data_IF_076588288387
#
_entry.id   IF_076588288387
#
_cell.length_a   1.000
_cell.length_b   1.000
_cell.length_c   1.000
_cell.angle_alpha   90.00
_cell.angle_beta   90.00
_cell.angle_gamma   90.00
#
_symmetry.space_group_name_H-M   'P 1'
#
loop_
_entity.id
_entity.type
_entity.pdbx_description
1 polymer ?
#
# COMPACT_ATOMS: atom_id res chain seq x y z
N UNK A 1 24.64 71.63 -0.07
CA UNK A 1 24.23 71.00 0.76
C UNK A 1 23.41 71.91 1.46
N UNK A 2 21.82 71.64 2.06
CA UNK A 2 21.17 72.19 2.92
C UNK A 2 21.67 72.57 4.34
N UNK A 3 21.51 73.49 4.93
CA UNK A 3 22.07 74.07 6.17
C UNK A 3 21.48 74.71 7.21
N UNK A 4 21.20 74.69 8.21
CA UNK A 4 20.27 75.54 8.82
C UNK A 4 20.46 76.66 9.29
N UNK A 5 19.67 77.63 9.05
CA UNK A 5 19.86 79.43 9.14
C UNK A 5 21.07 80.20 10.19
N UNK A 6 21.26 79.35 10.94
CA UNK A 6 22.24 79.75 11.86
C UNK A 6 23.54 79.59 11.57
N UNK A 7 23.96 77.80 10.98
CA UNK A 7 25.38 77.38 10.10
C UNK A 7 25.57 78.79 8.98
N UNK A 8 24.38 78.78 7.93
CA UNK A 8 24.69 79.94 6.87
C UNK A 8 24.91 80.96 7.79
N UNK A 9 24.55 81.35 8.59
CA UNK A 9 25.17 82.82 8.81
C UNK A 9 26.61 83.14 9.61
N UNK A 10 26.72 82.19 9.89
CA UNK A 10 27.87 81.65 11.41
C UNK A 10 29.20 81.35 9.90
N UNK A 11 29.27 80.01 9.10
CA UNK A 11 30.36 79.09 8.73
C UNK A 11 30.22 79.36 7.05
N UNK A 12 29.13 79.97 6.60
CA UNK A 12 28.59 79.55 4.98
C UNK A 12 27.99 81.09 4.46
N UNK A 13 28.65 82.01 5.33
CA UNK A 13 27.27 82.97 4.65
C UNK A 13 28.10 83.91 3.22
N UNK A 14 29.67 83.38 2.54
CA UNK A 14 30.18 83.53 1.37
C UNK A 14 29.96 82.35 0.34
N UNK A 15 29.20 80.97 0.94
CA UNK A 15 29.35 80.27 -0.02
C UNK A 15 28.05 80.21 -0.91
N UNK A 16 28.65 80.16 -2.50
CA UNK A 16 27.45 80.22 -3.19
C UNK A 16 26.93 79.22 -3.76
N UNK A 17 26.64 78.13 -2.90
CA UNK A 17 26.21 77.12 -3.23
C UNK A 17 25.31 75.83 -2.21
N UNK A 18 25.08 76.54 -1.06
CA UNK A 18 24.40 76.49 0.14
C UNK A 18 22.96 76.85 0.39
N UNK A 19 21.58 76.25 0.36
CA UNK A 19 20.46 77.00 0.55
C UNK A 19 19.97 76.68 2.03
N UNK A 20 18.93 77.65 2.76
CA UNK A 20 18.70 77.47 3.52
C UNK A 20 17.64 76.46 3.72
N UNK A 21 17.42 75.47 4.92
CA UNK A 21 16.52 74.33 5.34
C UNK A 21 15.36 74.47 4.78
N UNK A 22 14.91 75.90 5.55
CA UNK A 22 13.81 76.11 4.75
C UNK A 22 13.64 76.52 3.62
N UNK A 23 14.03 77.09 2.56
CA UNK A 23 14.00 77.00 1.30
C UNK A 23 14.38 75.75 0.37
N UNK A 24 14.58 74.80 1.23
CA UNK A 24 14.57 73.17 0.66
C UNK A 24 12.92 72.51 0.88
N UNK A 25 12.88 73.03 2.15
CA UNK A 25 11.42 72.51 2.46
C UNK A 25 10.27 73.05 1.75
N UNK A 26 10.36 74.03 1.52
CA UNK A 26 9.24 75.03 0.53
C UNK A 26 9.21 74.29 -0.99
N UNK A 27 10.57 73.92 -1.31
CA UNK A 27 11.07 73.56 -2.34
C UNK A 27 10.76 71.79 -2.68
N UNK A 28 10.91 70.79 -1.18
CA UNK A 28 9.98 69.55 -1.48
C UNK A 28 8.41 69.80 -1.49
N UNK A 29 8.08 68.84 -2.07
CA UNK A 29 6.64 68.87 -2.27
C UNK A 29 6.39 67.80 -1.33
N UNK A 30 6.41 68.11 0.29
CA UNK A 30 5.47 67.50 1.62
C UNK A 30 4.40 66.95 1.61
N UNK A 31 3.63 67.03 1.02
CA UNK A 31 2.38 66.63 0.55
C UNK A 31 2.33 65.59 -0.39
N UNK A 32 3.24 65.42 -1.18
CA UNK A 32 3.58 64.82 -2.52
C UNK A 32 4.03 63.28 -1.58
N UNK A 33 5.20 63.66 -0.65
CA UNK A 33 5.43 62.32 0.33
C UNK A 33 4.87 61.87 1.22
N UNK A 34 3.64 63.18 1.90
CA UNK A 34 2.39 62.63 2.13
C UNK A 34 1.60 61.79 2.15
N UNK A 35 1.31 61.96 0.79
CA UNK A 35 0.67 60.71 -0.26
C UNK A 35 1.15 59.96 -0.48
N UNK A 36 2.09 59.71 -0.80
CA UNK A 36 2.84 58.57 -1.28
C UNK A 36 3.09 57.99 0.07
N UNK A 37 3.54 58.25 1.20
CA UNK A 37 3.30 57.49 2.21
C UNK A 37 2.02 56.86 3.29
N UNK A 38 1.27 57.67 3.09
CA UNK A 38 0.10 57.21 3.19
C UNK A 38 -0.63 56.16 2.64
N UNK A 39 -0.30 56.37 0.85
CA UNK A 39 -0.40 54.70 -0.07
C UNK A 39 0.32 53.48 0.39
N UNK A 40 1.73 53.79 1.13
CA UNK A 40 2.62 53.36 1.60
C UNK A 40 1.85 52.29 2.52
N UNK A 41 1.72 52.95 3.60
CA UNK A 41 0.81 52.43 5.14
C UNK A 41 -0.05 51.95 4.41
N UNK A 42 -1.37 52.44 4.01
CA UNK A 42 -2.56 51.69 3.34
C UNK A 42 -2.24 50.10 2.67
N UNK A 43 -1.14 50.18 2.16
CA UNK A 43 -0.73 48.86 1.04
C UNK A 43 -0.07 47.98 2.10
N UNK A 44 0.52 48.55 2.95
CA UNK A 44 1.15 47.50 4.02
C UNK A 44 -0.11 46.93 5.37
N UNK A 45 -0.99 47.91 5.54
CA UNK A 45 -1.84 47.58 6.08
C UNK A 45 -3.15 46.41 5.80
N UNK A 46 -3.69 46.43 4.25
CA UNK A 46 -4.13 45.69 3.37
C UNK A 46 -3.33 44.59 3.79
N UNK A 47 -2.17 44.20 3.27
CA UNK A 47 -1.45 42.99 3.16
C UNK A 47 -1.20 42.35 4.37
N UNK A 48 -1.20 42.94 5.83
CA UNK A 48 -1.05 42.20 6.94
C UNK A 48 -2.48 41.82 7.14
N UNK A 49 -3.90 42.68 6.44
CA UNK A 49 -5.24 42.30 6.92
C UNK A 49 -5.40 40.87 6.21
N UNK A 50 -4.80 40.49 4.99
CA UNK A 50 -4.58 39.58 4.19
C UNK A 50 -4.33 38.40 4.64
N UNK A 51 -2.78 38.53 5.67
CA UNK A 51 -2.13 37.63 6.56
C UNK A 51 -3.12 37.28 7.27
N UNK A 52 -3.37 38.09 8.11
CA UNK A 52 -4.77 37.82 9.45
C UNK A 52 -5.40 36.53 9.27
N UNK A 53 -6.49 37.12 7.75
CA UNK A 53 -7.86 36.68 6.72
C UNK A 53 -6.92 35.21 6.59
N UNK A 54 -6.23 35.36 5.75
CA UNK A 54 -5.76 33.71 5.67
C UNK A 54 -5.46 32.89 6.69
N UNK A 55 -4.97 33.21 7.48
CA UNK A 55 -4.33 32.29 8.99
C UNK A 55 -5.25 32.07 10.02
N UNK A 56 -6.74 33.39 9.94
CA UNK A 56 -7.44 32.89 10.73
C UNK A 56 -8.41 31.98 9.94
N UNK A 57 -8.50 31.55 8.56
CA UNK A 57 -9.15 30.82 7.95
C UNK A 57 -8.16 29.28 7.65
N UNK A 58 -7.08 29.38 7.93
CA UNK A 58 -6.42 27.72 8.04
C UNK A 58 -6.81 27.44 8.86
N UNK A 59 -6.73 28.09 10.22
CA UNK A 59 -7.04 28.09 11.90
C UNK A 59 -8.61 27.01 11.65
N UNK A 60 -9.31 27.61 11.21
CA UNK A 60 -10.82 27.24 10.79
C UNK A 60 -10.75 26.15 10.23
N UNK A 61 -10.15 25.99 9.17
CA UNK A 61 -9.87 24.86 8.54
C UNK A 61 -9.25 23.31 8.91
N UNK A 62 -8.48 23.62 9.75
CA UNK A 62 -7.67 22.98 10.56
C UNK A 62 -8.21 22.36 11.44
N UNK A 63 -9.14 23.21 12.22
CA UNK A 63 -10.02 22.55 13.66
C UNK A 63 -11.26 22.12 13.08
N UNK A 64 -12.09 22.56 11.33
CA UNK A 64 -13.05 21.32 10.98
C UNK A 64 -12.51 20.23 10.67
N UNK A 65 -11.37 20.04 9.96
CA UNK A 65 -10.41 18.89 9.79
C UNK A 65 -10.32 17.71 11.34
N UNK A 66 -9.44 18.29 11.77
CA UNK A 66 -9.78 17.88 13.16
C UNK A 66 -10.83 16.88 13.41
N UNK A 67 -12.07 17.76 13.82
CA UNK A 67 -13.27 17.19 13.95
C UNK A 67 -13.98 15.96 13.37
N UNK A 68 -13.49 16.34 12.26
CA UNK A 68 -13.60 15.34 10.82
C UNK A 68 -12.66 14.00 11.15
N UNK A 69 -11.63 14.44 11.31
CA UNK A 69 -11.06 12.62 11.74
C UNK A 69 -11.20 12.23 12.60
N UNK A 70 -11.58 12.92 14.11
CA UNK A 70 -11.88 11.95 15.37
C UNK A 70 -13.14 11.60 15.14
N UNK A 71 -14.44 12.12 13.98
CA UNK A 71 -15.08 11.49 13.79
C UNK A 71 -15.24 10.39 13.23
N UNK A 72 -14.62 10.58 12.35
CA UNK A 72 -13.94 9.11 11.20
C UNK A 72 -13.64 8.12 12.08
N UNK A 73 -12.59 8.24 13.36
CA UNK A 73 -11.70 6.89 14.17
C UNK A 73 -13.03 6.79 15.20
N UNK A 74 -13.84 7.44 15.44
CA UNK A 74 -14.66 7.28 16.15
C UNK A 74 -16.07 6.01 15.32
N UNK A 75 -16.34 6.38 14.01
CA UNK A 75 -16.98 5.27 13.20
C UNK A 75 -16.27 3.96 12.76
N UNK A 76 -15.09 4.61 12.82
CA UNK A 76 -14.77 3.05 12.41
C UNK A 76 -14.53 2.19 13.76
N UNK A 77 -14.16 2.72 14.92
CA UNK A 77 -14.32 2.49 16.38
C UNK A 77 -15.32 1.26 16.11
N UNK A 78 -16.60 2.52 15.90
CA UNK A 78 -18.01 1.63 16.07
C UNK A 78 -18.22 0.14 15.32
N UNK A 79 -17.98 0.14 13.81
CA UNK A 79 -17.67 -0.81 12.78
C UNK A 79 -16.83 -1.75 13.05
N UNK A 80 -15.24 -1.92 14.02
CA UNK A 80 -14.82 -2.79 14.47
C UNK A 80 -15.57 -3.50 15.74
N UNK A 81 -15.65 -2.51 16.55
CA UNK A 81 -16.82 -3.55 17.71
C UNK A 81 -17.42 -4.55 17.19
N UNK A 82 -18.70 -3.42 16.37
CA UNK A 82 -20.13 -4.37 15.92
C UNK A 82 -19.08 -5.70 15.14
N UNK A 83 -18.30 -5.83 14.32
CA UNK A 83 -17.99 -6.81 13.47
C UNK A 83 -17.30 -7.64 14.47
N UNK A 84 -16.93 -7.62 15.49
CA UNK A 84 -16.32 -8.71 16.46
C UNK A 84 -17.39 -9.29 17.53
N UNK A 85 -18.35 -8.46 17.85
CA UNK A 85 -19.36 -8.79 18.05
C UNK A 85 -20.38 -9.86 17.66
N UNK A 86 -20.45 -9.53 16.09
CA UNK A 86 -21.15 -10.43 15.07
C UNK A 86 -20.00 -11.48 14.78
N UNK A 87 -18.94 -12.19 14.78
CA UNK A 87 -18.14 -12.75 15.15
C UNK A 87 -18.50 -13.58 16.30
N UNK A 88 -18.24 -12.95 17.27
CA UNK A 88 -18.52 -13.83 18.99
C UNK A 88 -19.66 -14.67 18.49
N UNK A 89 -21.11 -13.78 18.68
CA UNK A 89 -22.50 -14.54 17.75
C UNK A 89 -22.40 -15.41 17.56
N UNK A 90 -21.56 -15.49 16.11
CA UNK A 90 -21.86 -16.64 15.44
C UNK A 90 -20.57 -17.91 15.89
N UNK A 91 -19.35 -17.38 16.18
CA UNK A 91 -18.75 -18.63 17.01
C UNK A 91 -19.28 -19.14 18.17
N UNK A 92 -20.75 -18.62 18.97
CA UNK A 92 -21.11 -19.30 19.97
C UNK A 92 -22.42 -20.20 19.16
N UNK A 93 -23.19 -19.42 18.31
CA UNK A 93 -23.96 -20.17 17.37
C UNK A 93 -23.49 -21.72 16.67
N UNK A 94 -22.43 -21.30 16.10
CA UNK A 94 -21.55 -22.68 15.45
C UNK A 94 -21.35 -23.72 17.06
N UNK A 95 -20.63 -23.13 17.70
CA UNK A 95 -20.25 -24.26 19.03
C UNK A 95 -21.70 -24.85 19.45
N UNK A 96 -22.66 -24.01 19.59
CA UNK A 96 -24.25 -24.88 20.49
C UNK A 96 -24.61 -26.02 19.06
N UNK A 97 -24.43 -25.42 17.65
CA UNK A 97 -25.37 -26.20 16.74
C UNK A 97 -24.37 -27.67 16.76
N UNK A 98 -23.44 -27.42 16.90
CA UNK A 98 -22.15 -28.83 16.92
C UNK A 98 -22.51 -29.86 17.88
N UNK A 99 -22.48 -28.96 19.26
CA UNK A 99 -22.54 -30.04 20.13
C UNK A 99 -24.55 -30.07 20.22
N UNK A 100 -25.34 -29.67 20.27
CA UNK A 100 -26.70 -30.08 19.80
C UNK A 100 -26.77 -31.07 18.95
N UNK A 101 -26.16 -31.12 18.04
CA UNK A 101 -25.75 -32.08 16.70
C UNK A 101 -25.04 -33.50 17.86
N UNK A 102 -24.21 -33.56 18.10
CA UNK A 102 -22.92 -34.59 19.09
C UNK A 102 -23.93 -34.99 19.82
N UNK A 103 -24.78 -34.07 20.92
CA UNK A 103 -25.69 -34.92 21.99
C UNK A 103 -26.99 -35.27 21.41
N UNK A 104 -27.36 -35.25 20.39
CA UNK A 104 -28.59 -35.93 19.53
C UNK A 104 -28.42 -36.89 19.37
N UNK A 105 -26.81 -37.51 18.50
CA UNK A 105 -26.54 -38.48 18.10
C UNK A 105 -26.04 -39.66 19.01
N UNK A 106 -25.38 -39.29 20.17
CA UNK A 106 -25.06 -40.02 21.38
C UNK A 106 -26.31 -40.19 21.92
N UNK A 107 -27.31 -39.78 22.48
CA UNK A 107 -28.44 -39.48 22.87
C UNK A 107 -29.24 -40.88 22.28
N UNK A 108 -29.14 -40.95 20.74
CA UNK A 108 -30.36 -41.66 19.84
C UNK A 108 -29.41 -43.11 20.24
N UNK A 109 -27.72 -42.86 20.21
CA UNK A 109 -26.95 -44.42 20.36
C UNK A 109 -27.43 -45.36 21.69
N UNK A 110 -27.29 -44.23 22.78
CA UNK A 110 -27.75 -44.43 24.05
C UNK A 110 -29.44 -45.15 23.89
N UNK A 111 -29.87 -44.63 23.65
CA UNK A 111 -31.06 -45.25 23.27
C UNK A 111 -31.59 -46.37 22.86
N UNK A 112 -30.66 -46.82 21.91
CA UNK A 112 -30.77 -47.77 20.97
C UNK A 112 -30.42 -49.17 21.95
N UNK A 113 -28.85 -48.85 22.29
CA UNK A 113 -28.23 -49.63 23.30
C UNK A 113 -29.28 -50.17 24.54
N UNK A 114 -30.04 -49.13 24.94
CA UNK A 114 -30.70 -49.39 25.89
C UNK A 114 -32.17 -50.26 25.88
N UNK A 115 -33.22 -50.03 24.74
CA UNK A 115 -33.67 -51.14 24.13
C UNK A 115 -33.10 -52.12 23.69
N UNK A 116 -32.05 -52.34 23.14
CA UNK A 116 -31.60 -53.98 22.75
C UNK A 116 -31.31 -54.38 24.43
N UNK A 117 -31.02 -53.75 24.78
CA UNK A 117 -30.39 -54.67 26.44
C UNK A 117 -31.44 -54.65 27.47
N UNK A 118 -32.41 -53.55 27.48
CA UNK A 118 -33.98 -54.65 27.76
C UNK A 118 -34.64 -55.75 26.97
N UNK A 119 -34.18 -55.67 25.94
CA UNK A 119 -34.68 -57.22 24.96
C UNK A 119 -33.87 -58.28 24.87
N UNK A 120 -32.22 -58.24 25.64
CA UNK A 120 -31.87 -59.60 26.01
C UNK A 120 -32.15 -59.65 27.64
N UNK A 121 -32.34 -58.76 28.48
CA UNK A 121 -32.54 -58.93 30.00
C UNK A 121 -34.53 -59.56 29.91
N UNK A 122 -34.93 -58.84 29.25
CA UNK A 122 -36.58 -60.27 28.73
C UNK A 122 -36.25 -61.43 28.36
N UNK A 123 -35.36 -61.97 27.17
CA UNK A 123 -35.18 -63.37 27.23
C UNK A 123 -34.48 -63.80 28.23
N UNK A 124 -33.79 -63.48 28.72
CA UNK A 124 -33.42 -63.98 30.01
C UNK A 124 -34.20 -64.30 30.98
N UNK A 125 -35.29 -63.22 31.24
CA UNK A 125 -35.97 -63.65 32.45
C UNK A 125 -37.01 -65.02 31.60
N UNK A 126 -37.22 -64.95 30.51
CA UNK A 126 -38.14 -65.63 29.56
C UNK A 126 -37.83 -67.35 29.91
N UNK A 127 -36.05 -67.32 29.31
CA UNK A 127 -35.44 -68.57 29.71
C UNK A 127 -35.53 -69.05 30.68
N UNK A 128 -35.17 -68.19 32.01
CA UNK A 128 -35.40 -68.77 33.36
C UNK A 128 -36.48 -69.16 34.03
N UNK A 129 -38.04 -68.67 33.32
CA UNK A 129 -39.28 -69.31 33.22
C UNK A 129 -39.34 -70.62 32.82
N UNK A 130 -39.05 -70.63 31.54
CA UNK A 130 -38.90 -72.07 30.75
C UNK A 130 -38.09 -72.78 31.24
N UNK A 131 -37.26 -72.94 32.02
CA UNK A 131 -36.44 -74.20 32.72
C UNK A 131 -36.77 -74.61 34.21
N UNK A 132 -37.88 -73.54 34.24
CA UNK A 132 -38.83 -74.03 35.67
C UNK A 132 -40.42 -74.55 35.76
N UNK A 133 -41.01 -74.12 34.87
CA UNK A 133 -42.59 -74.75 34.80
C UNK A 133 -42.88 -75.23 33.48
N UNK A 134 -41.91 -75.97 32.44
CA UNK A 134 -42.74 -76.51 31.06
C UNK A 134 -42.33 -78.07 31.25
N UNK A 135 -43.61 -78.36 29.75
CA UNK A 135 -42.92 -79.76 29.27
C UNK A 135 -41.85 -79.81 28.68
N UNK A 136 -41.11 -80.85 28.49
CA UNK A 136 -39.75 -81.00 27.56
C UNK A 136 -39.92 -80.55 26.53
N UNK A 137 -40.71 -80.78 25.89
CA UNK A 137 -41.26 -80.51 24.47
C UNK A 137 -41.43 -78.54 24.28
N UNK A 138 -42.46 -78.11 24.98
CA UNK A 138 -42.24 -76.55 24.73
C UNK A 138 -40.77 -75.87 25.91
N UNK A 139 -40.05 -76.70 26.75
CA UNK A 139 -38.99 -76.16 27.06
C UNK A 139 -37.95 -75.85 25.40
N UNK A 140 -37.98 -77.37 25.01
CA UNK A 140 -37.50 -76.73 23.70
C UNK A 140 -37.23 -76.05 22.56
N UNK A 141 -39.10 -75.83 22.33
CA UNK A 141 -39.27 -74.77 21.84
C UNK A 141 -38.63 -73.60 22.10
N UNK A 142 -39.19 -73.33 23.04
CA UNK A 142 -38.92 -71.90 23.66
C UNK A 142 -37.68 -71.47 23.41
N UNK A 143 -36.87 -72.02 24.49
CA UNK A 143 -34.64 -72.23 24.44
C UNK A 143 -34.29 -72.02 22.91
N UNK A 144 -34.87 -72.78 21.71
CA UNK A 144 -34.67 -72.66 20.25
C UNK A 144 -34.81 -71.01 19.45
N UNK A 145 -36.48 -70.90 20.30
CA UNK A 145 -36.51 -69.29 19.08
C UNK A 145 -35.57 -68.27 20.16
N UNK A 146 -35.91 -68.73 21.52
CA UNK A 146 -34.62 -67.57 22.14
C UNK A 146 -33.38 -67.23 22.03
N UNK A 147 -33.09 -68.44 21.67
CA UNK A 147 -31.33 -68.62 20.90
C UNK A 147 -31.30 -68.09 19.19
N UNK A 148 -32.34 -68.12 18.70
CA UNK A 148 -31.85 -67.69 17.55
C UNK A 148 -32.35 -66.03 17.98
N UNK A 149 -33.06 -65.63 18.58
CA UNK A 149 -33.52 -64.25 18.92
C UNK A 149 -31.92 -63.28 19.14
N UNK A 150 -30.92 -64.09 20.31
CA UNK A 150 -29.98 -64.18 21.57
C UNK A 150 -28.76 -63.91 19.79
N UNK A 151 -28.58 -64.92 19.23
CA UNK A 151 -27.69 -64.50 18.07
C UNK A 151 -28.11 -63.10 17.06
N UNK A 152 -29.32 -62.54 16.64
CA UNK A 152 -29.52 -61.89 15.93
C UNK A 152 -29.00 -60.32 17.02
N UNK A 153 -29.52 -60.28 18.44
CA UNK A 153 -28.49 -59.39 19.34
C UNK A 153 -27.13 -59.18 19.62
N UNK A 154 -26.37 -60.44 19.52
CA UNK A 154 -24.98 -60.82 19.44
C UNK A 154 -24.65 -59.96 18.40
N UNK A 155 -24.87 -60.36 16.99
CA UNK A 155 -24.48 -59.48 15.77
C UNK A 155 -24.70 -58.40 16.24
N UNK A 156 -25.65 -57.68 16.80
CA UNK A 156 -25.73 -56.05 16.91
C UNK A 156 -24.54 -55.71 17.78
N UNK A 157 -24.07 -56.34 18.55
CA UNK A 157 -23.09 -55.58 19.67
C UNK A 157 -21.80 -56.15 18.87
N UNK A 158 -21.29 -57.15 18.15
CA UNK A 158 -20.25 -57.39 17.13
C UNK A 158 -20.34 -56.14 16.10
N UNK A 159 -21.11 -55.76 15.66
CA UNK A 159 -21.51 -54.86 14.47
C UNK A 159 -21.22 -53.48 15.45
N UNK A 160 -22.03 -53.32 16.55
CA UNK A 160 -21.12 -52.36 17.43
C UNK A 160 -19.56 -51.79 17.98
N UNK A 161 -19.01 -52.90 18.44
CA UNK A 161 -17.51 -52.88 18.28
C UNK A 161 -16.53 -52.35 17.04
N UNK A 162 -17.38 -52.70 15.67
CA UNK A 162 -16.92 -51.70 14.48
C UNK A 162 -17.48 -50.50 14.35
N UNK A 163 -18.17 -50.21 15.00
CA UNK A 163 -18.98 -49.11 14.91
C UNK A 163 -17.98 -47.53 15.84
N UNK A 164 -17.52 -46.76 14.97
CA UNK A 164 -16.98 -45.78 15.68
C UNK A 164 -17.74 -44.76 16.33
N UNK A 165 -18.96 -44.79 16.06
CA UNK A 165 -20.03 -43.95 17.29
C UNK A 165 -20.15 -45.18 18.39
N UNK A 166 -19.57 -45.85 18.76
CA UNK A 166 -19.65 -46.56 19.97
C UNK A 166 -18.48 -46.66 20.42
N UNK A 167 -17.47 -46.30 19.99
CA UNK A 167 -15.90 -46.24 20.59
C UNK A 167 -16.13 -44.77 21.95
N UNK A 168 -15.55 -45.04 22.50
CA UNK A 168 -15.46 -43.48 23.77
C UNK A 168 -14.80 -42.57 23.03
N UNK A 169 -15.12 -41.51 23.34
CA UNK A 169 -15.04 -40.71 22.44
C UNK A 169 -15.06 -38.86 23.79
N UNK A 170 -14.19 -38.14 23.28
CA UNK A 170 -13.89 -37.34 23.91
C UNK A 170 -14.06 -35.81 23.55
N UNK A 171 -15.11 -35.03 24.21
CA UNK A 171 -15.37 -33.57 23.02
C UNK A 171 -14.80 -32.55 23.24
N UNK A 172 -13.80 -32.23 22.57
CA UNK A 172 -12.43 -31.26 23.44
C UNK A 172 -12.64 -29.80 22.38
N UNK A 173 -12.63 -28.60 22.74
CA UNK A 173 -12.69 -27.26 22.28
C UNK A 173 -11.01 -27.10 22.61
N UNK A 174 -10.74 -26.66 21.26
CA UNK A 174 -9.16 -25.52 22.02
C UNK A 174 -9.85 -24.49 21.35
N UNK A 175 -9.24 -23.60 21.65
CA UNK A 175 -8.39 -22.38 21.59
C UNK A 175 -7.80 -22.23 20.15
N UNK A 176 -8.32 -21.44 19.26
CA UNK A 176 -7.82 -21.12 17.78
C UNK A 176 -6.16 -20.34 18.71
N UNK A 177 -5.06 -20.92 18.36
CA UNK A 177 -3.71 -20.63 18.10
C UNK A 177 -3.34 -19.43 17.39
N UNK A 178 -4.13 -19.59 16.27
CA UNK A 178 -3.93 -17.71 15.83
C UNK A 178 -4.69 -16.56 15.80
N UNK A 179 -5.44 -16.52 17.05
CA UNK A 179 -5.97 -15.47 18.12
C UNK A 179 -4.91 -14.85 18.44
N UNK A 180 -4.24 -15.69 19.35
CA UNK A 180 -3.31 -15.16 20.53
C UNK A 180 -2.14 -14.55 19.33
N UNK A 181 -1.54 -15.32 17.78
CA UNK A 181 -0.50 -14.95 17.15
C UNK A 181 -0.95 -13.33 16.58
N UNK A 182 -2.08 -13.29 16.14
CA UNK A 182 -3.36 -12.26 15.52
C UNK A 182 -3.02 -10.98 16.86
N UNK A 183 -3.56 -11.23 17.69
CA UNK A 183 -3.48 -10.28 19.19
C UNK A 183 -2.06 -9.90 19.47
N UNK A 184 -0.99 -10.91 19.24
CA UNK A 184 0.26 -10.21 19.60
C UNK A 184 0.58 -9.01 18.41
N UNK A 185 0.73 -9.62 17.42
CA UNK A 185 0.86 -8.62 16.09
C UNK A 185 -0.06 -7.27 15.56
N UNK A 186 -1.12 -7.85 16.50
CA UNK A 186 -1.90 -6.16 16.67
C UNK A 186 -1.35 -5.31 17.60
N UNK A 187 -0.65 -5.97 19.07
CA UNK A 187 0.01 -4.81 19.61
C UNK A 187 1.28 -4.07 19.23
N UNK A 188 1.30 -4.46 18.15
CA UNK A 188 2.67 -3.81 17.31
C UNK A 188 2.19 -2.49 16.30
N UNK A 189 0.79 -2.25 16.61
CA UNK A 189 -0.12 -1.54 15.34
C UNK A 189 0.11 -0.30 15.99
N UNK A 190 1.03 0.31 16.68
CA UNK A 190 0.66 1.59 17.09
C UNK A 190 0.33 2.81 16.60
N UNK A 191 0.89 2.31 15.43
CA UNK A 191 0.62 3.29 13.47
C UNK A 191 -0.81 3.45 13.18
N UNK A 192 -1.83 2.23 13.64
CA UNK A 192 -3.09 2.50 13.27
C UNK A 192 -3.59 3.97 13.82
N UNK A 193 -2.72 4.85 15.08
CA UNK A 193 -3.76 5.71 15.82
C UNK A 193 -2.79 6.78 15.46
N UNK A 194 -1.74 6.72 14.31
CA UNK A 194 -0.81 7.83 14.09
C UNK A 194 -1.93 9.10 12.71
N UNK A 195 -2.02 9.98 13.45
CA UNK A 195 -2.56 10.79 12.90
C UNK A 195 -1.35 11.92 12.42
N UNK A 196 -0.62 11.83 10.71
CA UNK A 196 0.11 12.68 10.66
C UNK A 196 -0.19 13.76 10.11
N UNK A 197 0.13 14.99 10.45
CA UNK A 197 -0.26 16.27 10.88
C UNK A 197 0.80 16.64 9.85
N UNK A 198 0.46 17.15 8.68
CA UNK A 198 1.22 18.09 7.35
C UNK A 198 0.92 19.14 7.17
N UNK A 199 2.23 19.91 7.64
CA UNK A 199 1.85 21.63 7.28
C UNK A 199 2.67 22.27 6.16
N UNK A 200 1.87 22.00 5.34
CA UNK A 200 3.00 22.79 3.84
C UNK A 200 2.81 24.46 4.20
N UNK A 201 3.98 24.33 4.08
CA UNK A 201 4.09 26.31 4.39
C UNK A 201 4.00 26.73 2.66
N UNK A 202 2.66 27.43 2.60
CA UNK A 202 2.09 28.51 1.49
C UNK A 202 3.30 29.77 1.61
N UNK A 203 4.21 30.08 0.52
CA UNK A 203 4.67 30.90 0.81
C UNK A 203 3.51 32.26 -0.21
N UNK A 204 3.49 33.28 0.95
CA UNK A 204 2.95 34.22 0.15
C UNK A 204 3.88 35.32 -0.64
N UNK A 205 3.52 35.43 -1.77
CA UNK A 205 4.64 36.43 -2.70
C UNK A 205 4.05 37.40 -2.33
N UNK A 206 4.64 38.53 -1.68
CA UNK A 206 4.07 40.41 -1.76
C UNK A 206 5.18 40.64 -2.93
N UNK A 207 4.52 41.12 -3.52
CA UNK A 207 5.04 41.43 -4.95
C UNK A 207 5.73 43.24 -4.12
N UNK A 208 6.88 43.06 -3.83
CA UNK A 208 8.05 44.19 -3.41
C UNK A 208 8.11 44.85 -4.88
N UNK A 209 7.22 46.14 -4.87
CA UNK A 209 7.49 47.42 -6.06
C UNK A 209 9.08 47.87 -5.19
N UNK A 210 9.95 47.24 -5.41
CA UNK A 210 11.69 47.93 -5.22
C UNK A 210 11.81 48.92 -5.72
N UNK A 211 11.27 50.38 -5.00
CA UNK A 211 12.03 51.23 -5.16
C UNK A 211 13.48 51.34 -5.18
N UNK A 212 14.58 51.18 -6.09
CA UNK A 212 16.05 51.11 -5.94
C UNK A 212 16.72 51.67 -4.71
N UNK A 213 17.11 51.00 -4.03
CA UNK A 213 18.45 51.01 -3.90
C UNK A 213 19.37 49.83 -3.29
N UNK A 214 20.40 49.81 -4.66
CA UNK A 214 21.59 49.16 -4.79
C UNK A 214 22.16 48.93 -3.50
N UNK A 215 22.32 47.71 -2.93
CA UNK A 215 23.07 47.75 -2.00
C UNK A 215 23.73 46.25 -1.98
N UNK A 216 25.05 46.05 -1.78
CA UNK A 216 25.39 44.76 -2.32
C UNK A 216 25.47 43.12 -1.65
N UNK A 217 25.11 42.16 -2.63
CA UNK A 217 24.65 40.89 -1.84
C UNK A 217 26.17 40.37 -1.76
N UNK A 218 26.69 40.19 -0.20
CA UNK A 218 27.72 38.56 -0.27
C UNK A 218 27.15 37.32 -0.46
N UNK A 219 27.61 36.52 -1.22
CA UNK A 219 27.78 35.19 -1.44
C UNK A 219 28.85 34.27 -0.96
N UNK A 220 28.12 33.33 -0.23
CA UNK A 220 28.91 32.19 0.17
C UNK A 220 30.20 32.47 0.91
N UNK A 221 30.34 31.52 2.43
CA UNK A 221 30.21 29.76 1.63
C UNK A 221 30.46 28.87 3.17
N UNK A 222 29.85 28.17 3.49
CA UNK A 222 30.70 27.36 4.67
C UNK A 222 29.89 25.36 4.15
N UNK A 223 30.67 24.72 4.28
CA UNK A 223 30.64 23.28 3.89
C UNK A 223 29.84 22.57 4.48
N UNK A 224 29.36 21.17 4.34
CA UNK A 224 29.08 19.74 4.84
C UNK A 224 29.43 18.16 4.22
N UNK A 225 29.83 17.64 4.58
CA UNK A 225 29.89 16.69 3.98
C UNK A 225 29.33 15.19 3.69
N UNK A 226 29.24 14.73 2.85
CA UNK A 226 28.41 13.08 2.48
C UNK A 226 27.60 13.64 1.82
N UNK A 227 27.43 14.10 0.23
CA UNK A 227 26.79 13.21 -0.87
C UNK A 227 24.78 13.24 -0.45
N UNK A 228 24.72 14.49 0.04
CA UNK A 228 23.17 14.74 -0.76
C UNK A 228 23.01 14.83 -2.54
N UNK A 229 22.61 13.43 -2.92
CA UNK A 229 22.48 13.84 -4.61
C UNK A 229 21.56 14.38 -4.32
N UNK A 230 21.59 15.95 -4.64
CA UNK A 230 20.37 17.24 -4.55
C UNK A 230 20.05 16.60 -6.24
N UNK A 231 19.27 15.81 -6.38
CA UNK A 231 18.26 15.66 -8.42
C UNK A 231 17.23 17.17 -8.28
N UNK A 232 18.60 18.06 -8.79
CA UNK A 232 17.89 19.66 -9.19
C UNK A 232 16.61 19.04 -10.29
N UNK A 233 15.50 19.26 -9.81
CA UNK A 233 14.97 18.93 -11.30
C UNK A 233 14.41 20.32 -11.95
N UNK A 234 15.57 20.48 -12.96
CA UNK A 234 15.81 21.75 -13.76
C UNK A 234 14.33 22.24 -14.24
N UNK A 235 13.67 21.27 -15.23
CA UNK A 235 12.33 21.01 -15.65
C UNK A 235 11.09 20.47 -14.96
N UNK A 236 10.00 20.83 -14.75
CA UNK A 236 8.97 19.95 -14.61
C UNK A 236 8.48 20.03 -15.70
N UNK A 237 7.89 18.56 -16.39
CA UNK A 237 6.98 18.31 -17.41
C UNK A 237 5.41 18.18 -16.84
N UNK A 238 4.32 18.77 -17.21
CA UNK A 238 3.38 18.51 -17.12
C UNK A 238 2.72 17.45 -18.08
N UNK A 239 2.25 16.43 -17.79
CA UNK A 239 1.93 15.38 -18.72
C UNK A 239 0.74 15.24 -17.75
N UNK A 240 -0.53 15.76 -19.34
CA UNK A 240 -1.94 15.65 -18.89
C UNK A 240 -2.75 14.41 -19.75
N UNK A 241 -1.82 13.12 -19.13
CA UNK A 241 -2.66 11.73 -18.94
C UNK A 241 -4.06 11.56 -17.99
N UNK A 242 -5.34 11.50 -18.17
CA UNK A 242 -6.73 11.63 -17.46
C UNK A 242 -6.41 10.22 -17.14
N UNK A 243 -5.10 9.12 -16.94
CA UNK A 243 -5.19 7.80 -16.40
C UNK A 243 -3.92 7.49 -15.26
N UNK A 244 -4.07 6.40 -14.54
CA UNK A 244 -3.21 5.84 -13.93
C UNK A 244 -1.92 5.40 -14.95
N UNK A 245 -0.78 6.15 -14.83
CA UNK A 245 0.94 5.44 -15.49
C UNK A 245 0.60 4.55 -14.46
N UNK A 246 1.37 2.99 -15.45
CA UNK A 246 1.63 1.52 -15.13
C UNK A 246 3.39 2.35 -14.79
N UNK A 247 4.09 2.67 -15.89
CA UNK A 247 5.82 2.47 -16.20
C UNK A 247 5.77 3.85 -16.96
N UNK A 248 6.62 4.38 -16.88
CA UNK A 248 7.24 5.38 -17.60
C UNK A 248 9.16 5.37 -18.05
N UNK A 249 9.50 5.16 -19.18
CA UNK A 249 11.16 5.53 -19.08
C UNK A 249 11.44 6.82 -20.40
N UNK A 250 12.43 7.54 -20.33
CA UNK A 250 13.09 8.57 -20.59
C UNK A 250 13.80 7.49 -21.59
N UNK A 251 13.78 8.06 -23.01
CA UNK A 251 14.25 7.50 -24.07
C UNK A 251 15.48 7.95 -24.08
N UNK A 252 16.95 7.56 -24.97
CA UNK A 252 18.10 8.19 -25.31
C UNK A 252 18.29 9.53 -26.12
N UNK A 253 17.09 9.77 -26.81
CA UNK A 253 16.46 10.82 -27.33
C UNK A 253 15.53 11.83 -26.88
N UNK A 254 15.27 11.94 -25.15
CA UNK A 254 14.72 12.70 -24.68
C UNK A 254 13.66 12.20 -24.97
N UNK A 255 13.00 11.86 -25.61
CA UNK A 255 11.48 11.60 -26.13
C UNK A 255 11.10 10.35 -24.67
N UNK A 256 9.63 10.51 -24.32
CA UNK A 256 9.19 9.85 -23.25
C UNK A 256 8.27 8.92 -23.57
N UNK A 257 8.29 7.75 -22.91
CA UNK A 257 7.50 6.79 -23.23
C UNK A 257 6.70 6.44 -22.05
N UNK A 258 5.26 6.58 -22.03
CA UNK A 258 4.31 6.77 -20.65
C UNK A 258 3.26 5.47 -20.89
N UNK A 259 3.65 4.56 -20.54
CA UNK A 259 2.58 3.25 -20.38
C UNK A 259 1.38 3.43 -19.10
N UNK A 260 -0.07 3.92 -20.06
CA UNK A 260 -0.96 3.79 -19.37
C UNK A 260 -1.88 2.15 -18.88
N UNK A 261 -2.26 2.24 -17.61
CA UNK A 261 -3.08 1.34 -16.92
C UNK A 261 -4.08 0.95 -17.60
N UNK A 262 -3.67 -0.27 -18.41
CA UNK A 262 -4.43 -1.03 -19.19
C UNK A 262 -5.13 -0.17 -20.49
N UNK A 263 -3.98 0.38 -20.76
CA UNK A 263 -4.53 1.51 -21.36
C UNK A 263 -3.03 0.89 -23.00
N UNK A 264 -3.24 2.87 -23.03
CA UNK A 264 -2.82 3.01 -24.79
C UNK A 264 -1.27 3.33 -23.93
N UNK A 265 0.05 2.77 -24.86
CA UNK A 265 1.46 3.51 -25.00
C UNK A 265 1.60 4.99 -25.30
N UNK A 266 2.03 5.62 -25.11
CA UNK A 266 1.92 7.28 -25.42
C UNK A 266 3.62 7.08 -25.57
N UNK A 267 3.99 8.09 -26.74
CA UNK A 267 5.40 8.37 -27.03
C UNK A 267 5.12 10.02 -26.93
N UNK A 268 5.89 10.05 -26.10
CA UNK A 268 5.85 11.85 -25.75
C UNK A 268 7.11 12.93 -25.94
N UNK A 269 7.18 13.87 -27.10
CA UNK A 269 8.15 14.62 -26.65
C UNK A 269 8.98 15.11 -25.54
N UNK A 270 10.45 15.76 -25.34
CA UNK A 270 10.60 16.02 -24.41
C UNK A 270 10.14 17.18 -23.76
N UNK A 271 9.66 18.36 -24.23
CA UNK A 271 8.56 18.70 -23.61
C UNK A 271 7.18 18.46 -23.16
N UNK A 272 7.09 16.53 -22.95
CA UNK A 272 5.44 16.22 -22.71
C UNK A 272 4.34 16.43 -23.64
N UNK A 273 4.78 16.28 -25.32
CA UNK A 273 3.54 16.80 -25.97
C UNK A 273 3.10 15.56 -26.47
N UNK A 274 1.96 15.22 -26.84
CA UNK A 274 2.16 13.56 -27.41
C UNK A 274 2.59 13.39 -28.70
N UNK A 275 3.22 12.96 -29.16
CA UNK A 275 3.75 13.08 -30.56
C UNK A 275 3.14 11.56 -31.30
N UNK A 276 2.96 10.28 -30.45
CA UNK A 276 2.35 9.59 -31.13
C UNK A 276 2.38 8.17 -30.11
N UNK A 277 0.71 7.43 -30.61
CA UNK A 277 0.41 6.79 -29.55
C UNK A 277 0.31 5.22 -30.07
N UNK A 278 1.47 4.54 -29.76
CA UNK A 278 2.06 3.30 -30.62
C UNK A 278 0.46 1.75 -30.18
N UNK A 279 0.51 1.23 -30.88
CA UNK A 279 -0.86 0.52 -30.85
C UNK A 279 -0.87 -1.19 -30.62
N UNK A 280 -0.09 -0.67 -29.61
CA UNK A 280 0.20 -1.91 -28.15
C UNK A 280 -1.44 -2.30 -27.27
N UNK A 281 -1.66 -3.31 -27.55
CA UNK A 281 -3.34 -3.76 -26.71
C UNK A 281 -2.72 -4.41 -25.82
N UNK A 282 -3.48 -3.82 -24.80
CA UNK A 282 -3.77 -5.08 -23.51
C UNK A 282 -3.20 -4.27 -22.39
N UNK A 283 -2.83 -5.38 -21.60
CA UNK A 283 -2.50 -5.23 -19.99
C UNK A 283 -1.27 -5.37 -19.52
N UNK A 284 -0.57 -3.98 -20.91
CA UNK A 284 1.00 -3.72 -20.73
C UNK A 284 1.39 -3.23 -19.41
N UNK A 285 2.45 -3.32 -18.53
CA UNK A 285 2.75 -3.51 -16.96
C UNK A 285 4.27 -2.58 -16.85
N UNK A 286 5.33 -2.95 -17.57
CA UNK A 286 6.49 -2.05 -17.94
C UNK A 286 7.24 -2.22 -18.97
N UNK A 287 8.02 -1.47 -19.19
CA UNK A 287 8.68 -0.59 -20.77
C UNK A 287 10.20 -0.78 -20.39
N UNK A 288 11.13 -0.95 -21.25
CA UNK A 288 12.56 -1.10 -21.47
C UNK A 288 13.26 -0.62 -22.54
N UNK A 289 14.22 0.46 -23.11
CA UNK A 289 14.47 0.87 -24.20
C UNK A 289 15.59 -0.04 -24.70
N UNK A 290 15.50 -0.95 -25.92
CA UNK A 290 16.62 -1.99 -26.13
C UNK A 290 17.80 -1.22 -26.95
N UNK A 291 16.94 -0.28 -28.09
CA UNK A 291 17.99 0.60 -28.96
C UNK A 291 17.32 1.50 -29.32
N UNK A 292 17.33 2.45 -29.81
CA UNK A 292 16.80 3.58 -30.53
C UNK A 292 15.44 3.45 -31.21
N UNK A 293 15.20 2.53 -31.84
CA UNK A 293 13.89 2.39 -32.54
C UNK A 293 13.22 1.14 -31.67
N UNK A 294 13.54 0.58 -30.49
CA UNK A 294 13.66 -1.27 -30.40
C UNK A 294 13.00 -1.05 -28.53
N UNK A 295 12.01 -1.37 -28.25
CA UNK A 295 11.45 -1.13 -26.81
C UNK A 295 10.88 -2.58 -26.50
N UNK A 296 11.29 -3.60 -25.25
CA UNK A 296 10.44 -4.22 -25.16
C UNK A 296 9.64 -4.06 -23.89
N UNK A 297 8.28 -4.58 -23.66
CA UNK A 297 6.86 -4.67 -22.91
C UNK A 297 6.52 -5.62 -22.29
N UNK A 298 6.38 -5.74 -20.91
CA UNK A 298 5.67 -7.04 -19.68
C UNK A 298 4.44 -6.82 -20.11
N UNK A 299 4.08 -8.43 -20.71
CA UNK A 299 2.57 -8.53 -20.27
C UNK A 299 2.16 -9.77 -19.48
N UNK A 300 2.29 -8.88 -18.03
CA UNK A 300 1.58 -10.34 -16.92
C UNK A 300 0.95 -10.94 -17.09
N UNK A 301 -0.40 -10.89 -17.47
CA UNK A 301 -1.34 -12.21 -17.61
C UNK A 301 -1.39 -12.71 -19.13
N UNK A 302 -0.01 -12.61 -19.90
CA UNK A 302 0.38 -13.41 -21.18
C UNK A 302 1.34 -14.06 -20.44
N UNK A 303 2.13 -13.77 -19.52
CA UNK A 303 3.44 -14.08 -18.93
C UNK A 303 4.05 -14.10 -20.30
N UNK A 304 4.56 -12.93 -20.84
CA UNK A 304 4.97 -12.81 -21.98
C UNK A 304 5.90 -10.95 -21.99
N UNK A 305 6.84 -11.28 -22.80
CA UNK A 305 7.57 -10.00 -23.55
C UNK A 305 7.62 -9.92 -24.61
N UNK A 306 7.16 -8.64 -25.01
CA UNK A 306 7.06 -8.28 -26.17
C UNK A 306 8.24 -7.23 -26.78
N UNK A 307 8.69 -7.57 -27.71
CA UNK A 307 10.05 -6.58 -28.67
C UNK A 307 9.31 -5.97 -29.68
N UNK A 308 8.72 -4.30 -29.91
CA UNK A 308 8.40 -3.60 -30.35
C UNK A 308 9.46 -2.99 -31.09
N UNK A 309 8.99 -2.41 -32.52
CA UNK A 309 9.93 -1.37 -33.20
C UNK A 309 9.21 -0.22 -33.52
N UNK A 310 9.44 0.84 -32.98
CA UNK A 310 8.41 2.00 -32.90
C UNK A 310 8.04 2.77 -33.77
N UNK A 311 9.22 2.71 -35.27
CA UNK A 311 9.41 3.13 -36.40
C UNK A 311 7.92 2.56 -37.21
N UNK A 312 8.16 1.26 -37.28
CA UNK A 312 7.15 0.49 -38.32
C UNK A 312 6.14 -0.05 -37.26
N UNK A 313 5.96 0.26 -36.19
CA UNK A 313 4.77 -0.37 -34.92
C UNK A 313 4.88 -1.55 -34.90
N UNK A 314 5.74 -2.40 -35.18
CA UNK A 314 5.25 -4.05 -35.39
C UNK A 314 5.90 -4.36 -33.90
N UNK A 315 5.76 -6.04 -33.37
CA UNK A 315 6.15 -6.91 -32.58
C UNK A 315 6.72 -7.56 -33.54
N UNK A 316 7.79 -7.29 -33.14
CA UNK A 316 8.81 -7.89 -33.95
C UNK A 316 10.10 -9.46 -33.09
N UNK A 317 9.01 -9.35 -31.82
CA UNK A 317 9.33 -10.60 -30.86
C UNK A 317 8.49 -10.38 -29.71
N UNK A 318 8.11 -12.07 -29.54
CA UNK A 318 7.65 -12.49 -28.00
C UNK A 318 8.60 -13.32 -27.32
N UNK A 319 8.91 -12.94 -26.42
CA UNK A 319 9.46 -14.37 -25.12
C UNK A 319 8.16 -14.43 -24.33
N UNK A 320 8.56 -15.65 -24.38
CA UNK A 320 7.34 -16.41 -23.31
C UNK A 320 8.07 -16.91 -22.33
N UNK A 321 7.14 -16.53 -20.98
CA UNK A 321 7.47 -16.57 -19.66
C UNK A 321 6.68 -18.18 -19.03
N UNK A 322 7.32 -18.62 -17.95
CA UNK A 322 6.47 -20.01 -17.18
C UNK A 322 5.95 -18.76 -16.34
N UNK A 323 5.72 -18.14 -15.75
CA UNK A 323 5.30 -16.70 -15.07
C UNK A 323 4.73 -15.48 -15.14
N UNK A 324 4.17 -15.00 -14.48
CA UNK A 324 3.73 -13.17 -14.79
C UNK A 324 5.07 -12.75 -14.81
N UNK A 325 5.24 -11.76 -15.38
CA UNK A 325 6.42 -10.48 -15.33
C UNK A 325 5.82 -9.05 -15.25
N UNK A 326 5.65 -8.58 -14.10
CA UNK A 326 5.71 -7.41 -13.80
C UNK A 326 6.94 -6.12 -14.11
N UNK A 327 7.95 -6.46 -13.31
CA UNK A 327 8.84 -4.76 -13.68
C UNK A 327 9.93 -5.89 -15.04
N UNK A 328 10.48 -4.81 -15.47
CA UNK A 328 11.52 -4.85 -16.85
C UNK A 328 12.67 -3.99 -16.94
N UNK A 329 14.04 -4.79 -17.07
CA UNK A 329 14.74 -3.80 -17.21
C UNK A 329 16.25 -4.13 -18.39
N UNK A 330 16.57 -3.45 -19.06
CA UNK A 330 17.67 -3.86 -20.48
C UNK A 330 18.75 -3.04 -19.70
N UNK A 331 20.13 -4.46 -19.73
CA UNK A 331 21.23 -3.79 -20.06
C UNK A 331 22.19 -5.10 -20.38
N UNK A 332 23.47 -4.41 -20.92
CA UNK A 332 24.89 -5.92 -21.23
C UNK A 332 24.06 -6.47 -22.03
N UNK A 333 22.91 -6.01 -23.14
CA UNK A 333 22.44 -7.38 -24.09
C UNK A 333 21.26 -8.04 -23.17
N UNK A 334 21.24 -7.78 -21.99
CA UNK A 334 20.12 -8.71 -21.61
C UNK A 334 18.91 -8.01 -20.93
N UNK A 335 17.42 -8.63 -20.73
CA UNK A 335 16.63 -8.39 -20.11
C UNK A 335 16.85 -8.95 -18.52
N UNK A 336 16.59 -7.92 -17.41
CA UNK A 336 16.20 -8.41 -15.75
C UNK A 336 15.00 -8.23 -15.97
N UNK A 337 14.15 -9.47 -15.29
CA UNK A 337 12.95 -9.41 -15.53
C UNK A 337 12.11 -9.89 -14.02
N UNK A 338 10.83 -9.06 -13.19
CA UNK A 338 10.61 -9.79 -12.14
C UNK A 338 9.52 -10.08 -12.57
N UNK A 339 9.33 -11.27 -12.17
CA UNK A 339 8.21 -12.40 -11.90
C UNK A 339 7.72 -12.85 -10.67
N UNK A 340 6.72 -13.17 -10.75
CA UNK A 340 5.92 -14.00 -9.74
C UNK A 340 6.42 -15.31 -8.94
N UNK A 341 6.28 -14.81 -7.64
CA UNK A 341 7.27 -15.80 -6.53
C UNK A 341 8.57 -15.49 -6.07
N UNK A 342 8.59 -14.51 -6.23
CA UNK A 342 9.91 -13.36 -5.94
C UNK A 342 11.06 -13.99 -6.36
N UNK A 343 10.91 -13.93 -7.89
CA UNK A 343 11.59 -14.26 -8.70
C UNK A 343 12.62 -12.98 -9.60
N UNK A 344 13.70 -12.99 -9.50
CA UNK A 344 14.40 -11.79 -10.55
C UNK A 344 15.05 -13.07 -11.76
N UNK A 345 14.83 -12.90 -13.01
CA UNK A 345 15.10 -13.91 -14.17
C UNK A 345 15.62 -13.04 -15.41
N UNK A 346 17.26 -12.82 -14.90
CA UNK A 346 18.16 -12.46 -16.30
C UNK A 346 18.13 -14.00 -17.66
N UNK A 347 17.97 -12.74 -18.82
CA UNK A 347 17.55 -13.71 -19.90
C UNK A 347 18.19 -12.36 -20.97
N UNK A 348 18.15 -13.89 -22.46
CA UNK A 348 18.80 -12.68 -23.52
C UNK A 348 17.60 -12.36 -24.20
N UNK A 349 17.83 -11.86 -25.17
CA UNK A 349 17.21 -11.42 -26.30
C UNK A 349 16.01 -12.24 -27.02
N UNK A 350 16.74 -13.78 -27.03
CA UNK A 350 16.27 -15.12 -27.44
C UNK A 350 15.37 -15.64 -26.60
N UNK A 351 15.10 -14.76 -25.18
CA UNK A 351 14.50 -16.21 -24.10
C UNK A 351 15.33 -16.73 -23.00
N UNK A 352 16.42 -17.51 -23.64
CA UNK A 352 17.18 -18.01 -23.02
C UNK A 352 17.57 -17.25 -21.61
N UNK A 353 17.65 -18.37 -20.50
CA UNK A 353 17.66 -18.11 -18.61
C UNK A 353 19.18 -17.51 -18.87
N UNK A 354 19.94 -16.79 -18.41
CA UNK A 354 21.53 -16.63 -18.09
C UNK A 354 21.33 -16.56 -16.32
N UNK A 355 20.81 -16.23 -16.27
CA UNK A 355 20.02 -16.19 -14.59
C UNK A 355 18.73 -16.36 -13.80
N UNK A 356 18.91 -17.04 -12.98
CA UNK A 356 17.98 -16.68 -11.91
C UNK A 356 18.30 -16.28 -10.58
N UNK A 357 17.39 -15.27 -9.71
CA UNK A 357 17.83 -14.80 -8.87
C UNK A 357 16.57 -14.82 -7.71
N UNK A 358 16.73 -15.04 -6.70
CA UNK A 358 15.34 -16.08 -5.73
C UNK A 358 15.61 -14.49 -4.80
N UNK A 359 14.77 -13.68 -4.37
CA UNK A 359 14.38 -12.29 -3.82
C UNK A 359 13.58 -12.78 -2.54
N UNK A 360 13.51 -12.16 -1.58
CA UNK A 360 12.30 -11.91 -0.33
C UNK A 360 11.73 -10.58 -0.83
N UNK A 361 10.12 -11.47 -1.67
CA UNK A 361 9.80 -10.31 -1.58
C UNK A 361 8.07 -10.52 -0.71
N UNK A 362 7.37 -9.52 -0.29
CA UNK A 362 6.31 -9.73 0.29
C UNK A 362 5.10 -9.45 -0.97
N UNK A 363 5.19 -9.38 -1.63
CA UNK A 363 4.71 -8.44 -3.04
C UNK A 363 5.27 -8.88 -4.44
N UNK A 364 4.53 -7.97 -5.03
CA UNK A 364 5.01 -8.15 -6.97
C UNK A 364 6.14 -7.02 -7.39
N UNK A 365 6.61 -7.79 -7.97
CA UNK A 365 8.07 -6.78 -7.95
C UNK A 365 7.73 -5.72 -9.27
N UNK A 366 7.52 -4.92 -8.93
CA UNK A 366 7.30 -3.51 -9.54
C UNK A 366 8.09 -2.15 -10.13
N UNK A 367 9.16 -2.58 -9.82
CA UNK A 367 10.17 -1.62 -10.01
C UNK A 367 11.60 -2.43 -9.92
N UNK A 368 12.24 -1.99 -11.28
CA UNK A 368 13.54 -3.09 -11.57
C UNK A 368 14.52 -2.55 -12.38
N UNK A 369 15.53 -2.08 -11.56
CA UNK A 369 16.77 -1.46 -12.90
C UNK A 369 17.89 -2.71 -12.63
N UNK A 370 18.24 -3.24 -13.69
CA UNK A 370 19.75 -3.67 -13.92
C UNK A 370 21.30 -2.98 -14.32
N UNK A 371 21.68 -3.20 -13.67
CA UNK A 371 23.46 -2.00 -13.89
C UNK A 371 24.33 -2.83 -13.59
N UNK A 372 25.23 -2.86 -14.31
CA UNK A 372 26.65 -3.29 -13.72
C UNK A 372 26.34 -4.07 -12.96
N UNK A 373 25.85 -5.55 -13.02
CA UNK A 373 25.76 -7.07 -12.96
C UNK A 373 25.13 -7.01 -11.44
N UNK A 374 24.42 -5.72 -11.18
CA UNK A 374 23.68 -5.61 -9.81
C UNK A 374 21.92 -5.23 -10.50
N UNK A 375 20.81 -5.76 -9.03
CA UNK A 375 19.80 -5.73 -9.86
C UNK A 375 19.36 -4.53 -8.29
N UNK A 376 18.75 -3.63 -8.86
CA UNK A 376 17.81 -3.13 -7.71
C UNK A 376 16.43 -3.01 -7.70
N UNK A 377 15.61 -3.38 -7.12
CA UNK A 377 14.33 -3.80 -7.27
C UNK A 377 13.56 -3.15 -5.91
N UNK A 378 11.89 -2.73 -6.15
CA UNK A 378 10.94 -2.55 -4.82
C UNK A 378 9.82 -3.55 -5.46
N UNK A 379 9.72 -3.99 -4.51
CA UNK A 379 8.07 -4.69 -4.32
C UNK A 379 6.62 -2.97 -4.52
N UNK A 380 5.84 -3.74 -4.79
CA UNK A 380 4.29 -3.02 -5.31
C UNK A 380 4.18 -2.48 -4.23
N UNK A 381 4.48 -3.40 -2.78
CA UNK A 381 3.78 -2.46 -1.13
C UNK A 381 4.51 -2.35 -0.50
N UNK A 382 5.73 -2.21 -0.52
CA UNK A 382 7.08 -2.73 0.07
C UNK A 382 7.65 -1.07 0.07
N UNK A 383 8.13 -0.23 1.40
CA UNK A 383 8.39 0.95 1.40
C UNK A 383 10.62 1.21 1.25
N UNK A 384 10.84 -0.24 0.84
CA UNK A 384 12.29 -0.56 0.38
C UNK A 384 12.37 -0.86 -0.78
N UNK A 385 13.61 -0.03 -1.29
CA UNK A 385 14.26 -0.38 -2.63
C UNK A 385 15.40 -1.52 -2.14
N UNK A 386 15.69 -2.24 -2.60
CA UNK A 386 16.70 -3.26 -2.41
C UNK A 386 17.60 -3.32 -3.76
N UNK A 387 18.98 -3.84 -3.40
CA UNK A 387 20.02 -3.83 -4.32
C UNK A 387 20.53 -5.13 -3.75
N UNK A 388 20.68 -6.20 -4.88
CA UNK A 388 21.15 -7.51 -5.00
C UNK A 388 22.25 -7.51 -6.26
N UNK A 389 23.55 -8.20 -5.78
CA UNK A 389 24.37 -8.85 -6.66
C UNK A 389 23.81 -10.04 -7.59
N UNK A 390 24.73 -10.77 -8.52
CA UNK A 390 24.55 -11.67 -9.33
C UNK A 390 24.59 -13.05 -8.23
N UNK A 391 24.71 -12.93 -7.50
CA UNK A 391 25.32 -14.15 -6.11
C UNK A 391 23.49 -14.18 -5.06
N UNK A 392 22.67 -13.08 -5.46
CA UNK A 392 21.48 -12.89 -4.48
C UNK A 392 21.84 -12.63 -3.05
N UNK A 393 23.10 -12.13 -3.06
CA UNK A 393 23.63 -11.44 -2.29
C UNK A 393 23.48 -9.80 -2.00
N UNK A 394 22.09 -9.60 -0.47
CA UNK A 394 22.00 -8.08 -0.45
C UNK A 394 23.19 -7.54 -0.30
N UNK A 395 23.34 -6.18 -1.24
CA UNK A 395 24.31 -5.62 -0.99
C UNK A 395 24.04 -4.17 -0.10
N UNK A 396 22.64 -3.94 -0.65
CA UNK A 396 22.37 -2.66 0.00
C UNK A 396 20.49 -2.78 0.20
N UNK A 397 20.37 -2.09 1.45
CA UNK A 397 18.49 -1.65 1.81
C UNK A 397 18.55 -0.31 1.74
N UNK A 398 17.74 0.40 1.36
CA UNK A 398 17.50 1.69 1.42
C UNK A 398 15.68 1.84 1.70
N UNK A 399 15.79 2.53 2.56
CA UNK A 399 14.21 3.00 3.25
C UNK A 399 13.84 4.69 2.65
N UNK A 400 13.10 4.54 1.77
CA UNK A 400 13.05 5.80 1.36
C UNK A 400 12.81 6.88 2.84
N UNK A 401 13.62 8.03 3.03
CA UNK A 401 12.39 8.72 4.43
C UNK A 401 11.90 9.18 3.53
N UNK A 402 10.52 8.86 4.01
CA UNK A 402 9.03 9.56 3.21
C UNK A 402 9.44 10.95 4.13
N UNK A 403 9.71 11.99 3.54
CA UNK A 403 9.28 13.49 3.47
C UNK A 403 8.24 14.20 3.20
N UNK A 404 7.17 13.21 3.90
CA UNK A 404 5.92 13.65 3.65
C UNK A 404 5.51 14.75 4.39
#
# INVERSE_FOLDING_TARGET
MPCCDECISISHSKCTGIKSLAGVVEKTKIEKCKESLDKDINSALHILMKIVNNKSGNIKRGEQQYESIKKTIANYREKINNHLDHLEEKLYHEIDTILIEQKSEISNLIAEIKEKSGKLKKMKDQLSAITTQVSKLQSFLGVYQIGQQVHQCQRYVEDLEDDERAKEFDIKMKQNDEIDKTLSNLGSLESLGEVNVIVEKIVITVNRRTSVRRGAQVQSREQSNINSMTMNIDAKIDINIGKQISDMICLKDERVIVLEKLGKVNLLTSDGKLQKQLPIPGGACSVTQINQDTIAITYPNEKAIKIFNMENETVTKVITLDNRCWGLSFSNNSLAVGLSKDEIRIIDLEGNTLKSIQVQSESKLQYLVYCNDRVIYSDYDGTVVKCVDRSSKQICLYIPIRNT
#
